data_IF_230316971406
#
_entry.id   IF_230316971406
#
_cell.length_a   1.000
_cell.length_b   1.000
_cell.length_c   1.000
_cell.angle_alpha   90.00
_cell.angle_beta   90.00
_cell.angle_gamma   90.00
#
_symmetry.space_group_name_H-M   'P 1'
#
loop_
_entity.id
_entity.type
_entity.pdbx_description
1 polymer ?
#
# COMPACT_ATOMS: atom_id res chain seq x y z
N UNK A 1 40.90 -23.63 6.24
CA UNK A 1 40.97 -23.09 4.73
C UNK A 1 40.58 -21.76 4.90
N UNK A 2 40.32 -21.04 3.91
CA UNK A 2 40.26 -19.33 3.98
C UNK A 2 38.87 -19.01 4.14
N UNK A 3 39.04 -17.94 5.36
CA UNK A 3 38.25 -16.74 5.16
C UNK A 3 38.27 -16.06 3.59
N UNK A 4 36.41 -16.02 3.06
CA UNK A 4 36.40 -16.04 1.86
C UNK A 4 36.17 -14.56 2.56
N UNK A 5 36.59 -13.35 1.95
CA UNK A 5 36.24 -11.87 2.39
C UNK A 5 35.38 -11.42 2.12
N UNK A 6 34.41 -10.82 2.96
CA UNK A 6 33.27 -9.93 2.79
C UNK A 6 33.97 -8.70 2.46
N UNK A 7 34.24 -8.90 1.76
CA UNK A 7 35.32 -7.44 1.19
C UNK A 7 34.37 -6.48 0.50
N UNK A 8 33.82 -5.38 1.35
CA UNK A 8 32.88 -4.92 1.24
C UNK A 8 33.44 -4.06 -0.45
N UNK A 9 32.78 -3.89 -1.22
CA UNK A 9 33.19 -3.87 -2.70
C UNK A 9 33.75 -2.09 -2.79
N UNK A 10 34.66 -1.82 -3.31
CA UNK A 10 35.81 -0.74 -3.20
C UNK A 10 35.03 0.54 -3.92
N UNK A 11 35.11 1.51 -4.20
CA UNK A 11 33.95 2.56 -4.60
C UNK A 11 34.71 2.94 -6.13
N UNK A 12 35.48 1.95 -6.13
CA UNK A 12 35.53 1.95 -7.81
C UNK A 12 34.97 0.53 -8.81
N UNK A 13 34.98 -0.27 -7.96
CA UNK A 13 34.10 -1.72 -8.39
C UNK A 13 32.64 -1.08 -8.69
N UNK A 14 31.90 -0.49 -7.73
CA UNK A 14 30.80 -0.32 -7.45
C UNK A 14 30.13 0.98 -8.52
N UNK A 15 31.49 1.84 -8.59
CA UNK A 15 31.23 2.63 -9.67
C UNK A 15 31.21 2.18 -11.73
N UNK A 16 32.30 0.70 -11.46
CA UNK A 16 32.37 0.35 -12.46
C UNK A 16 31.27 -0.62 -13.06
N UNK A 17 30.06 -1.20 -11.98
CA UNK A 17 29.17 -2.21 -11.91
C UNK A 17 27.81 -1.49 -12.47
N UNK A 18 27.76 -0.02 -12.38
CA UNK A 18 26.89 0.83 -12.69
C UNK A 18 27.35 1.19 -13.94
N UNK A 19 28.10 1.90 -14.25
CA UNK A 19 29.02 2.07 -15.78
C UNK A 19 28.50 0.97 -16.59
N UNK A 20 28.76 -0.30 -16.40
CA UNK A 20 28.45 -1.81 -16.77
C UNK A 20 27.11 -1.52 -17.63
N UNK A 21 25.91 -1.45 -16.57
CA UNK A 21 24.75 -1.23 -16.59
C UNK A 21 24.30 -0.59 -17.43
N UNK A 22 24.16 0.35 -17.06
CA UNK A 22 23.91 1.81 -18.00
C UNK A 22 24.37 1.21 -19.69
N UNK A 23 25.69 1.31 -19.48
CA UNK A 23 25.92 0.47 -21.06
C UNK A 23 25.40 -0.59 -21.82
N UNK A 24 24.63 -1.50 -20.85
CA UNK A 24 24.26 -2.71 -21.69
C UNK A 24 23.03 -2.85 -21.51
N UNK A 25 22.18 -1.50 -21.04
CA UNK A 25 20.83 -1.59 -21.11
C UNK A 25 19.87 -0.30 -21.92
N UNK A 26 20.99 0.71 -22.74
CA UNK A 26 20.76 1.60 -23.49
C UNK A 26 20.11 1.06 -24.68
N UNK A 27 19.50 -0.08 -25.25
CA UNK A 27 18.62 -0.24 -26.20
C UNK A 27 17.63 0.60 -26.64
N UNK A 28 17.63 1.16 -27.79
CA UNK A 28 16.42 1.86 -28.12
C UNK A 28 15.28 1.63 -28.28
N UNK A 29 14.09 1.92 -27.06
CA UNK A 29 12.88 0.83 -27.57
C UNK A 29 12.13 1.98 -28.61
N UNK A 30 11.50 1.24 -29.42
CA UNK A 30 11.37 2.50 -30.84
C UNK A 30 9.71 3.04 -30.33
N UNK A 31 9.99 4.68 -31.20
CA UNK A 31 8.90 5.29 -31.17
C UNK A 31 7.47 4.73 -31.02
N UNK A 32 6.50 5.23 -30.86
CA UNK A 32 4.89 4.77 -31.11
C UNK A 32 4.36 5.93 -31.87
N UNK A 33 4.11 5.52 -33.63
CA UNK A 33 3.13 6.53 -34.38
C UNK A 33 2.20 5.59 -35.19
N UNK A 34 0.81 5.65 -35.08
CA UNK A 34 -0.15 5.88 -36.17
C UNK A 34 -1.44 5.18 -35.93
N UNK A 35 -2.44 6.82 -35.78
CA UNK A 35 -3.78 7.03 -35.31
C UNK A 35 -4.47 6.07 -35.85
N UNK A 36 -5.91 6.05 -35.19
CA UNK A 36 -7.46 5.74 -35.79
C UNK A 36 -7.82 4.76 -36.73
N UNK A 37 -8.99 4.56 -37.19
CA UNK A 37 -10.35 5.22 -36.60
C UNK A 37 -11.33 4.53 -35.73
N UNK A 38 -12.20 5.46 -35.22
CA UNK A 38 -13.54 4.89 -33.92
C UNK A 38 -14.19 4.54 -34.89
N UNK A 39 -14.86 2.83 -34.55
CA UNK A 39 -16.37 2.53 -35.15
C UNK A 39 -17.49 2.84 -34.09
N UNK A 40 -17.96 3.37 -35.22
CA UNK A 40 -19.38 3.86 -33.84
C UNK A 40 -20.81 2.96 -33.73
N UNK A 41 -20.95 2.49 -32.85
CA UNK A 41 -22.04 1.67 -32.46
C UNK A 41 -23.73 1.36 -33.22
N UNK A 42 -23.99 0.71 -33.50
CA UNK A 42 -25.68 0.96 -34.63
C UNK A 42 -26.45 1.59 -33.43
N UNK A 43 -27.53 2.50 -33.23
CA UNK A 43 -28.59 2.59 -33.09
C UNK A 43 -29.80 1.86 -32.42
N UNK A 44 -30.44 1.37 -31.44
CA UNK A 44 -31.65 0.55 -31.28
C UNK A 44 -32.91 1.50 -31.82
N UNK A 45 -33.44 1.05 -32.92
CA UNK A 45 -34.51 1.60 -32.85
C UNK A 45 -35.84 1.39 -31.75
N UNK A 46 -36.46 2.60 -31.40
CA UNK A 46 -38.15 2.61 -30.79
C UNK A 46 -38.36 1.10 -30.12
N UNK A 47 -38.87 1.51 -29.04
CA UNK A 47 -40.32 1.68 -28.03
C UNK A 47 -40.66 2.81 -27.24
N UNK A 48 -40.96 3.35 -27.24
CA UNK A 48 -41.56 4.09 -26.09
C UNK A 48 -42.80 3.81 -25.39
N UNK A 49 -42.65 3.49 -23.83
CA UNK A 49 -43.99 2.77 -23.44
C UNK A 49 -44.65 4.70 -23.23
N UNK A 50 -45.77 4.44 -23.25
CA UNK A 50 -46.76 5.87 -22.69
C UNK A 50 -46.98 5.47 -21.11
N UNK A 51 -46.92 6.98 -20.49
CA UNK A 51 -46.91 7.14 -18.98
C UNK A 51 -48.01 6.84 -18.48
N UNK A 52 -48.34 6.04 -17.59
CA UNK A 52 -49.51 6.15 -16.85
C UNK A 52 -49.71 7.13 -16.02
N UNK A 53 -50.85 7.29 -15.37
CA UNK A 53 -51.49 8.62 -14.68
C UNK A 53 -51.10 8.35 -13.53
N UNK A 54 -49.54 9.05 -12.80
CA UNK A 54 -49.37 9.17 -11.47
C UNK A 54 -50.14 9.90 -10.22
N UNK A 55 -50.43 8.35 -9.14
CA UNK A 55 -51.66 8.69 -8.25
C UNK A 55 -50.32 9.76 -7.39
N UNK A 56 -51.16 11.07 -7.32
CA UNK A 56 -50.66 11.89 -5.76
C UNK A 56 -50.07 11.13 -4.97
N UNK A 57 -48.79 10.65 -4.39
CA UNK A 57 -47.97 10.72 -3.27
C UNK A 57 -48.13 11.65 -2.30
N UNK A 58 -48.80 11.92 -1.05
CA UNK A 58 -48.20 12.73 -0.51
C UNK A 58 -47.04 12.94 -0.05
N UNK A 59 -46.55 14.69 0.31
CA UNK A 59 -45.21 14.66 0.87
C UNK A 59 -44.91 14.21 2.34
N UNK A 60 -43.76 13.23 2.22
CA UNK A 60 -43.30 13.05 3.61
C UNK A 60 -43.09 13.95 4.37
N UNK A 61 -43.49 13.67 5.68
CA UNK A 61 -43.26 14.07 6.63
C UNK A 61 -41.93 14.70 7.11
N UNK A 62 -41.27 15.97 7.63
CA UNK A 62 -40.38 16.00 8.03
C UNK A 62 -39.41 15.02 8.91
N UNK A 63 -38.76 14.13 8.62
CA UNK A 63 -37.66 13.17 9.54
C UNK A 63 -37.11 14.30 10.51
N UNK A 64 -37.00 14.04 11.96
CA UNK A 64 -35.86 14.64 12.70
C UNK A 64 -34.60 14.36 11.97
N UNK A 65 -33.62 15.44 11.83
CA UNK A 65 -32.57 15.16 11.71
C UNK A 65 -31.52 14.43 12.75
N UNK A 66 -31.30 13.29 13.07
CA UNK A 66 -30.52 12.93 13.89
C UNK A 66 -29.30 13.50 13.80
N UNK A 67 -28.27 14.48 14.65
CA UNK A 67 -27.53 15.07 14.41
C UNK A 67 -26.48 14.69 13.18
N UNK A 68 -25.72 15.74 12.62
CA UNK A 68 -24.77 15.97 12.50
C UNK A 68 -24.05 15.66 12.67
N UNK A 69 -22.89 14.54 13.08
CA UNK A 69 -21.89 14.83 13.90
C UNK A 69 -20.96 16.21 13.24
N UNK A 70 -20.67 17.12 14.01
CA UNK A 70 -19.81 18.35 13.43
C UNK A 70 -18.26 17.64 13.17
N UNK A 71 -18.10 17.40 11.92
CA UNK A 71 -16.92 16.87 11.41
C UNK A 71 -15.56 17.75 12.50
N UNK A 72 -15.53 17.35 13.30
CA UNK A 72 -13.85 17.76 13.98
C UNK A 72 -12.89 17.96 13.55
N UNK A 73 -12.58 18.85 13.09
CA UNK A 73 -11.36 19.04 11.64
C UNK A 73 -9.92 18.52 12.21
N UNK A 74 -10.32 19.17 13.53
CA UNK A 74 -9.12 18.79 14.80
C UNK A 74 -8.93 17.44 14.98
N UNK A 75 -9.44 16.00 14.36
CA UNK A 75 -9.19 14.95 15.14
C UNK A 75 -8.41 13.88 13.87
N UNK A 76 -7.84 14.85 12.64
CA UNK A 76 -7.01 14.36 11.89
C UNK A 76 -6.06 14.92 11.44
N UNK A 77 -5.34 16.24 12.97
CA UNK A 77 -3.98 16.39 12.79
C UNK A 77 -3.14 15.90 13.65
N UNK A 78 -2.66 15.29 12.94
CA UNK A 78 -1.13 14.00 13.27
C UNK A 78 -0.25 14.83 13.80
N UNK A 79 -0.09 15.83 14.78
CA UNK A 79 0.36 16.38 15.31
C UNK A 79 0.56 15.84 16.74
N UNK A 80 0.00 15.03 16.74
CA UNK A 80 -0.30 14.32 18.44
C UNK A 80 1.13 13.46 18.49
N UNK A 81 2.24 13.20 19.01
CA UNK A 81 3.61 12.41 19.15
C UNK A 81 2.71 11.46 20.02
N UNK A 82 2.37 10.64 19.45
CA UNK A 82 2.18 9.00 20.03
C UNK A 82 3.55 8.63 20.61
N UNK A 83 3.67 8.63 21.86
CA UNK A 83 4.15 7.75 22.79
C UNK A 83 4.06 6.27 22.34
N UNK A 84 4.66 6.23 21.72
CA UNK A 84 5.09 4.83 21.18
C UNK A 84 5.59 3.98 22.48
N UNK A 85 4.09 3.87 23.15
CA UNK A 85 5.01 2.55 24.53
C UNK A 85 5.53 1.62 23.54
N UNK A 86 6.24 1.88 23.24
CA UNK A 86 7.28 0.84 22.89
C UNK A 86 8.05 -0.37 24.23
N UNK A 87 6.97 -0.99 24.52
CA UNK A 87 7.61 -2.15 24.91
C UNK A 87 7.59 -3.14 24.09
N UNK A 88 8.55 -2.83 23.30
CA UNK A 88 9.56 -3.93 22.28
C UNK A 88 10.48 -4.89 23.89
N UNK A 89 9.78 -5.90 24.29
CA UNK A 89 10.36 -6.34 25.15
C UNK A 89 11.46 -6.93 24.81
N UNK A 90 12.48 -6.20 25.28
CA UNK A 90 13.91 -6.70 25.42
C UNK A 90 14.14 -7.64 26.21
N UNK A 91 14.19 -8.91 25.96
CA UNK A 91 14.23 -10.24 26.22
C UNK A 91 15.34 -10.16 27.59
N UNK A 92 14.86 -9.69 29.18
CA UNK A 92 15.68 -9.84 29.95
C UNK A 92 15.86 -11.39 30.81
N UNK A 93 16.25 -12.00 30.69
CA UNK A 93 15.98 -12.82 31.41
C UNK A 93 15.93 -12.91 33.47
N UNK A 94 15.24 -13.38 33.68
CA UNK A 94 14.88 -13.49 35.00
C UNK A 94 14.45 -12.31 36.42
N UNK A 95 13.05 -12.23 35.75
CA UNK A 95 12.13 -11.96 36.86
C UNK A 95 11.08 -12.90 37.34
N UNK A 96 10.85 -13.64 38.32
CA UNK A 96 10.07 -14.34 38.94
C UNK A 96 8.60 -13.97 38.10
N UNK A 97 8.19 -14.40 37.20
CA UNK A 97 6.99 -14.14 36.51
C UNK A 97 6.13 -14.21 37.89
N UNK A 98 5.00 -13.13 37.90
CA UNK A 98 3.59 -13.57 38.69
C UNK A 98 3.28 -15.21 38.52
N UNK A 99 2.71 -15.84 39.53
CA UNK A 99 2.42 -17.23 39.10
C UNK A 99 0.78 -16.67 39.17
N UNK A 100 0.68 -16.43 37.96
CA UNK A 100 -0.42 -16.80 36.94
C UNK A 100 -0.47 -18.24 36.47
N UNK A 101 -0.86 -19.35 38.11
CA UNK A 101 -1.11 -20.63 38.16
C UNK A 101 -1.82 -20.09 36.93
N UNK A 102 -1.17 -21.77 35.93
CA UNK A 102 -2.37 -22.27 34.94
C UNK A 102 -3.81 -22.67 35.04
N UNK A 103 -4.54 -21.69 35.98
CA UNK A 103 -6.17 -21.94 35.81
C UNK A 103 -6.69 -22.98 34.48
N UNK A 104 -6.47 -24.25 34.27
CA UNK A 104 -7.22 -24.35 32.89
C UNK A 104 -8.12 -23.64 32.12
N UNK A 105 -7.11 -23.18 31.06
CA UNK A 105 -8.41 -22.26 30.26
C UNK A 105 -9.65 -22.48 30.40
N UNK A 106 -10.65 -21.85 30.67
CA UNK A 106 -11.59 -21.93 30.49
C UNK A 106 -12.59 -22.24 29.74
N UNK A 107 -13.26 -23.23 29.48
CA UNK A 107 -14.01 -24.32 28.69
C UNK A 107 -14.46 -23.54 27.68
N UNK A 108 -13.98 -23.48 26.37
CA UNK A 108 -14.18 -22.16 25.54
C UNK A 108 -15.12 -22.82 25.02
N UNK A 109 -16.35 -22.01 25.06
CA UNK A 109 -17.91 -22.54 24.99
C UNK A 109 -18.07 -21.97 23.22
N UNK A 110 -18.41 -23.19 22.92
CA UNK A 110 -18.70 -23.31 21.33
C UNK A 110 -19.04 -21.83 21.12
N UNK A 111 -18.54 -21.28 20.59
CA UNK A 111 -18.71 -19.94 19.38
C UNK A 111 -19.91 -20.38 18.62
N UNK A 112 -20.93 -20.23 18.13
CA UNK A 112 -21.88 -20.55 17.08
C UNK A 112 -20.82 -19.82 15.55
N UNK A 113 -20.63 -20.93 14.63
CA UNK A 113 -20.28 -20.34 13.50
C UNK A 113 -21.14 -18.83 13.16
N UNK A 114 -20.61 -18.35 12.69
CA UNK A 114 -21.40 -17.34 12.01
C UNK A 114 -21.68 -17.34 10.64
N UNK A 115 -20.49 -18.03 10.05
CA UNK A 115 -21.24 -18.71 8.44
C UNK A 115 -21.19 -20.32 8.61
N UNK A 116 -21.94 -20.83 6.91
CA UNK A 116 -21.48 -21.96 7.02
C UNK A 116 -20.35 -22.84 6.51
N UNK A 117 -20.10 -23.80 6.80
CA UNK A 117 -19.19 -24.62 6.75
C UNK A 117 -18.77 -24.38 5.22
N UNK A 118 -19.50 -24.47 4.59
CA UNK A 118 -19.94 -24.41 2.86
C UNK A 118 -18.98 -23.26 2.35
N UNK A 119 -19.31 -22.08 2.96
CA UNK A 119 -18.95 -20.29 2.73
C UNK A 119 -17.70 -20.27 3.52
N UNK A 120 -17.14 -21.17 4.31
CA UNK A 120 -16.23 -21.03 4.79
C UNK A 120 -14.83 -22.14 4.30
N UNK A 121 -15.52 -22.51 3.67
CA UNK A 121 -14.49 -23.88 2.71
C UNK A 121 -14.48 -23.05 1.26
N UNK A 122 -15.32 -22.65 1.12
CA UNK A 122 -15.26 -21.74 -0.30
C UNK A 122 -14.29 -20.88 -0.38
N UNK A 123 -14.26 -20.26 0.40
CA UNK A 123 -13.69 -18.57 0.91
C UNK A 123 -12.02 -19.57 1.23
N UNK A 124 -11.70 -20.31 1.95
CA UNK A 124 -10.70 -21.30 1.68
C UNK A 124 -10.03 -21.68 0.60
N UNK A 125 -10.77 -22.06 0.02
CA UNK A 125 -10.55 -22.34 -1.49
C UNK A 125 -9.78 -21.22 -2.37
N UNK A 126 -10.82 -20.15 -2.41
CA UNK A 126 -10.55 -19.26 -3.11
C UNK A 126 -9.21 -18.72 -2.61
N UNK A 127 -8.79 -18.35 -1.32
CA UNK A 127 -7.74 -17.59 -1.16
C UNK A 127 -6.50 -18.83 -1.49
N UNK A 128 -6.77 -19.96 -1.29
CA UNK A 128 -5.56 -21.02 -1.59
C UNK A 128 -5.66 -20.79 -3.04
N UNK A 129 -6.42 -21.00 -4.08
CA UNK A 129 -6.46 -21.03 -5.85
C UNK A 129 -5.84 -19.61 -5.77
N UNK A 130 -5.46 -18.51 -5.20
CA UNK A 130 -5.06 -17.48 -5.47
C UNK A 130 -3.39 -17.21 -4.47
N UNK A 131 -3.23 -17.77 -3.62
CA UNK A 131 -1.92 -17.83 -3.15
C UNK A 131 -1.07 -18.82 -4.20
N UNK A 132 -1.87 -19.98 -4.34
CA UNK A 132 -1.06 -20.76 -5.54
C UNK A 132 -1.08 -20.64 -6.85
N UNK A 133 -2.23 -19.67 -7.19
CA UNK A 133 -1.53 -18.32 -8.82
C UNK A 133 -0.37 -17.41 -8.61
N UNK A 134 -0.15 -17.00 -7.28
CA UNK A 134 0.68 -16.48 -6.77
C UNK A 134 2.40 -17.20 -6.69
N UNK A 135 1.99 -17.56 -6.12
CA UNK A 135 3.07 -18.89 -5.29
C UNK A 135 3.73 -19.58 -7.29
N UNK A 136 2.85 -19.98 -8.08
CA UNK A 136 3.25 -20.57 -9.27
C UNK A 136 3.64 -19.42 -10.03
N UNK A 137 5.11 -19.08 -10.15
CA UNK A 137 5.97 -18.08 -11.07
C UNK A 137 5.50 -19.16 -12.38
N UNK A 138 5.48 -18.59 -13.66
CA UNK A 138 6.41 -18.88 -14.81
C UNK A 138 7.95 -18.35 -14.59
N UNK A 139 8.19 -19.45 -14.99
CA UNK A 139 10.00 -19.63 -14.47
C UNK A 139 11.03 -18.50 -14.30
N UNK A 140 10.66 -18.44 -13.12
CA UNK A 140 11.48 -17.22 -13.22
C UNK A 140 10.53 -15.34 -12.19
N UNK A 141 9.42 -15.71 -12.49
CA UNK A 141 9.44 -14.42 -12.23
C UNK A 141 8.41 -14.69 -10.54
N UNK A 142 8.75 -13.70 -9.10
CA UNK A 142 8.60 -13.84 -8.21
C UNK A 142 6.91 -13.08 -7.99
N UNK A 143 6.74 -12.95 -7.03
CA UNK A 143 5.88 -11.84 -6.44
C UNK A 143 6.23 -10.70 -6.77
N UNK A 144 7.74 -10.61 -5.78
CA UNK A 144 8.30 -9.38 -5.73
C UNK A 144 8.53 -8.55 -6.63
N UNK A 145 8.57 -9.20 -8.69
CA UNK A 145 8.89 -8.70 -10.09
C UNK A 145 7.69 -8.13 -10.01
N UNK A 146 6.72 -8.89 -9.96
CA UNK A 146 5.19 -8.10 -9.53
C UNK A 146 5.10 -6.87 -9.25
N UNK A 147 5.13 -6.73 -7.84
CA UNK A 147 4.65 -5.92 -7.15
C UNK A 147 5.82 -4.83 -7.52
N UNK A 148 7.03 -5.42 -8.02
CA UNK A 148 8.18 -4.25 -8.39
C UNK A 148 7.70 -3.05 -9.44
N UNK A 149 6.94 -4.08 -10.48
CA UNK A 149 6.37 -3.37 -11.63
C UNK A 149 5.56 -2.98 -11.45
N UNK A 150 4.52 -2.99 -10.47
CA UNK A 150 3.69 -1.87 -9.87
C UNK A 150 3.60 -0.88 -9.28
N UNK A 151 4.19 -1.17 -8.55
CA UNK A 151 5.33 0.06 -7.86
C UNK A 151 5.94 1.25 -7.94
N UNK A 152 6.96 0.33 -9.11
CA UNK A 152 7.65 1.32 -9.86
C UNK A 152 7.36 2.64 -10.76
N UNK A 153 5.82 2.55 -11.50
CA UNK A 153 5.30 4.05 -11.90
C UNK A 153 4.58 4.83 -10.58
N UNK A 154 3.90 4.12 -9.58
CA UNK A 154 3.55 4.77 -8.51
C UNK A 154 4.52 6.17 -7.95
N UNK A 155 5.71 5.35 -7.46
CA UNK A 155 6.71 5.93 -6.71
C UNK A 155 7.65 6.96 -7.80
N UNK A 156 7.71 6.84 -8.94
CA UNK A 156 7.89 7.54 -9.61
C UNK A 156 7.56 9.00 -9.85
N UNK A 157 6.12 8.96 -9.82
CA UNK A 157 5.33 9.84 -10.06
C UNK A 157 5.33 10.56 -8.88
N UNK A 158 5.31 9.86 -7.52
CA UNK A 158 5.18 10.24 -5.95
C UNK A 158 6.65 11.02 -6.00
N UNK A 159 7.62 10.47 -6.51
CA UNK A 159 8.93 11.23 -6.37
C UNK A 159 9.48 12.40 -7.45
N UNK A 160 8.72 12.50 -8.72
CA UNK A 160 8.75 13.62 -10.11
C UNK A 160 8.00 15.04 -8.95
N UNK A 161 7.24 14.41 -7.99
CA UNK A 161 6.21 15.55 -7.29
C UNK A 161 6.85 16.10 -6.32
N UNK A 162 7.40 15.09 -5.84
CA UNK A 162 7.64 15.65 -4.43
C UNK A 162 9.32 16.23 -4.34
N UNK A 163 9.97 15.46 -4.65
CA UNK A 163 11.58 15.52 -4.39
C UNK A 163 12.01 16.63 -4.36
N UNK A 164 11.53 17.47 -5.29
CA UNK A 164 11.61 18.87 -5.38
C UNK A 164 12.33 19.95 -4.57
N UNK A 165 10.55 19.73 -3.72
CA UNK A 165 9.92 20.02 -2.37
C UNK A 165 11.11 19.56 -1.46
N UNK A 166 11.52 18.37 -1.33
CA UNK A 166 12.70 17.82 -0.12
C UNK A 166 13.44 18.64 -0.44
N UNK A 167 13.89 18.56 -1.41
CA UNK A 167 15.54 18.90 -1.68
C UNK A 167 15.49 20.16 -1.48
N UNK A 168 14.76 20.98 -2.04
CA UNK A 168 15.27 22.40 -1.25
C UNK A 168 14.87 22.70 -0.07
N UNK A 169 14.14 22.11 0.73
CA UNK A 169 14.10 22.03 2.33
C UNK A 169 15.37 21.47 2.94
N UNK A 170 15.72 20.48 2.25
CA UNK A 170 16.83 20.03 2.86
C UNK A 170 18.31 20.48 2.65
N UNK A 171 18.58 21.48 1.25
CA UNK A 171 19.35 22.06 1.20
C UNK A 171 19.19 23.67 1.79
N UNK A 172 18.15 24.23 1.96
CA UNK A 172 18.17 25.52 2.73
C UNK A 172 18.41 25.32 4.61
N UNK A 173 18.03 24.11 5.11
CA UNK A 173 18.35 23.67 6.60
C UNK A 173 19.70 23.61 6.23
N UNK A 174 20.45 22.80 5.43
CA UNK A 174 22.06 23.03 5.21
C UNK A 174 22.99 24.05 4.74
N UNK A 175 22.14 24.94 4.34
CA UNK A 175 22.94 26.35 3.67
C UNK A 175 23.31 27.07 5.42
N UNK A 176 21.71 27.15 5.84
CA UNK A 176 21.48 28.05 7.13
C UNK A 176 22.43 27.34 8.45
N UNK A 177 22.46 25.85 8.45
CA UNK A 177 23.69 25.42 9.25
C UNK A 177 25.16 26.08 8.68
N UNK A 178 25.22 26.22 7.84
CA UNK A 178 27.33 25.92 7.08
C UNK A 178 26.88 27.66 7.51
N UNK A 179 26.11 28.74 7.46
CA UNK A 179 26.30 29.71 7.50
C UNK A 179 26.33 30.09 8.55
N UNK A 180 25.43 29.09 9.98
CA UNK A 180 25.68 29.64 11.26
C UNK A 180 27.08 29.22 11.85
N UNK A 181 27.48 27.95 11.27
CA UNK A 181 28.61 27.79 11.30
C UNK A 181 30.11 28.40 10.96
N UNK A 182 29.90 29.14 10.24
CA UNK A 182 30.58 30.09 9.73
C UNK A 182 31.62 31.00 10.27
N UNK A 183 30.17 31.56 10.86
CA UNK A 183 30.05 33.12 11.81
C UNK A 183 30.58 32.90 13.32
N UNK A 184 30.81 31.86 13.78
CA UNK A 184 32.13 31.62 15.04
C UNK A 184 33.60 31.03 14.45
#
# INVERSE_FOLDING_TARGET
MSEQSSQEPTMEEILASIRRIISEDDAPAAEPAAAAPVEEPPAPAAAAPEPEPETPVPPPAPQPVMGAPEEDEDALELTEKVETHGDLDVYTPGSPEPDFGFAAPPPVEPIMPLVSDRAAEAAASAFGQLSAAVLMPAEGRTLEDVVRELLRPLLQQWLDDNLPAIVQQAVTAEVERIARGRVR
#
